data_IF_996410780646
#
_entry.id   IF_996410780646
#
_cell.length_a   1.000
_cell.length_b   1.000
_cell.length_c   1.000
_cell.angle_alpha   90.00
_cell.angle_beta   90.00
_cell.angle_gamma   90.00
#
_symmetry.space_group_name_H-M   'P 1'
#
loop_
_entity.id
_entity.type
_entity.pdbx_description
1 polymer ?
#
# COMPACT_ATOMS: atom_id res chain seq x y z
N UNK A 1 -27.26 17.65 -31.24
CA UNK A 1 -27.62 17.45 -29.61
C UNK A 1 -26.91 17.32 -29.35
N UNK A 2 -26.24 17.89 -28.43
CA UNK A 2 -24.97 18.11 -27.65
C UNK A 2 -25.12 16.59 -26.34
N UNK A 3 -24.08 16.22 -26.19
CA UNK A 3 -24.59 15.24 -24.98
C UNK A 3 -23.63 15.83 -24.28
N UNK A 4 -24.11 16.24 -23.02
CA UNK A 4 -23.92 16.45 -21.65
C UNK A 4 -23.37 15.37 -21.19
N UNK A 5 -22.20 15.01 -21.09
CA UNK A 5 -21.17 14.45 -20.40
C UNK A 5 -21.47 14.61 -18.58
N UNK A 6 -22.20 13.55 -18.14
CA UNK A 6 -21.87 13.35 -16.33
C UNK A 6 -20.64 13.76 -16.11
N UNK A 7 -20.65 14.71 -15.14
CA UNK A 7 -19.38 14.46 -14.38
C UNK A 7 -19.52 13.50 -13.10
N UNK A 8 -18.48 12.98 -13.18
CA UNK A 8 -18.52 11.97 -12.24
C UNK A 8 -18.08 12.78 -10.85
N UNK A 9 -19.35 11.75 -10.23
CA UNK A 9 -19.51 11.94 -8.38
C UNK A 9 -18.66 12.22 -7.82
N UNK A 10 -18.54 13.04 -7.01
CA UNK A 10 -17.36 13.12 -5.82
C UNK A 10 -16.59 11.81 -5.47
N UNK A 11 -15.53 11.43 -5.29
CA UNK A 11 -15.17 10.40 -4.63
C UNK A 11 -15.16 10.34 -3.23
N UNK A 12 -14.85 9.07 -1.97
CA UNK A 12 -14.91 9.31 -1.09
C UNK A 12 -13.61 10.32 -0.24
N UNK A 13 -14.15 10.89 0.93
CA UNK A 13 -13.20 12.28 1.20
C UNK A 13 -11.38 11.90 1.60
N UNK A 14 -10.48 12.02 1.47
CA UNK A 14 -9.49 11.71 2.05
C UNK A 14 -9.22 10.64 3.55
N UNK A 15 -10.24 11.70 4.28
CA UNK A 15 -10.38 10.97 6.00
C UNK A 15 -11.12 9.86 5.96
N UNK A 16 -11.81 9.60 5.00
CA UNK A 16 -12.92 8.15 4.82
C UNK A 16 -11.61 7.29 4.32
N UNK A 17 -11.23 7.75 3.09
CA UNK A 17 -9.73 6.58 2.49
C UNK A 17 -8.85 5.89 3.51
N UNK A 18 -8.18 7.11 4.20
CA UNK A 18 -7.04 6.76 4.96
C UNK A 18 -7.43 5.85 6.29
N UNK A 19 -8.96 5.75 6.66
CA UNK A 19 -9.62 4.94 7.62
C UNK A 19 -9.40 3.82 7.11
N UNK A 20 -10.05 3.29 6.08
CA UNK A 20 -10.66 2.23 5.50
C UNK A 20 -9.05 1.36 5.48
N UNK A 21 -7.87 2.24 4.38
CA UNK A 21 -6.92 2.15 4.13
C UNK A 21 -6.45 1.26 5.65
N UNK A 22 -6.06 1.96 6.68
CA UNK A 22 -5.61 1.78 7.98
C UNK A 22 -6.38 0.34 8.44
N UNK A 23 -7.48 0.23 8.55
CA UNK A 23 -8.04 -1.25 8.64
C UNK A 23 -7.85 -2.36 8.05
N UNK A 24 -7.98 -2.28 7.24
CA UNK A 24 -7.79 -3.15 5.84
C UNK A 24 -6.45 -3.49 5.95
N UNK A 25 -5.20 -2.71 5.76
CA UNK A 25 -3.65 -3.30 5.89
C UNK A 25 -3.39 -4.00 6.93
N UNK A 26 -4.11 -2.87 8.08
CA UNK A 26 -3.22 -4.00 9.08
C UNK A 26 -4.28 -5.74 10.01
N UNK A 27 -5.43 -5.28 9.32
CA UNK A 27 -6.20 -6.70 9.38
C UNK A 27 -5.63 -7.88 8.31
N UNK A 28 -5.06 -7.29 6.88
CA UNK A 28 -4.52 -8.09 5.96
C UNK A 28 -3.20 -8.59 6.73
N UNK A 29 -2.67 -7.82 7.00
CA UNK A 29 -1.00 -7.80 7.47
C UNK A 29 -1.01 -9.24 8.80
N UNK A 30 -1.98 -9.01 9.47
CA UNK A 30 -1.83 -9.99 10.47
C UNK A 30 -2.31 -11.29 10.21
N UNK A 31 -3.83 -11.35 8.90
CA UNK A 31 -4.00 -12.44 9.18
C UNK A 31 -3.87 -12.87 7.58
N UNK A 32 -3.50 -12.29 6.44
CA UNK A 32 -3.16 -13.28 5.50
C UNK A 32 -2.43 -11.89 5.15
N UNK A 33 -0.72 -12.22 5.20
CA UNK A 33 0.61 -11.34 5.11
C UNK A 33 1.03 -11.68 4.07
N UNK A 34 0.74 -12.59 2.99
CA UNK A 34 0.94 -12.96 2.03
C UNK A 34 0.35 -12.28 1.01
N UNK A 35 -1.12 -11.42 1.23
CA UNK A 35 -1.54 -10.57 0.38
C UNK A 35 -1.23 -8.52 0.54
N UNK A 36 -0.46 -8.78 1.94
CA UNK A 36 -0.35 -7.40 1.94
C UNK A 36 0.99 -6.56 0.42
N UNK A 37 1.37 -7.34 -0.03
CA UNK A 37 1.86 -6.68 -1.60
C UNK A 37 1.16 -6.19 -2.30
N UNK A 38 -0.89 -6.30 -2.30
CA UNK A 38 -1.01 -5.60 -3.05
C UNK A 38 -1.55 -4.06 -2.89
N UNK A 39 -0.86 -3.36 -1.77
CA UNK A 39 -1.34 -2.45 -1.02
C UNK A 39 -0.06 -1.54 -1.46
N UNK A 40 0.72 -1.87 -2.15
CA UNK A 40 1.85 -1.41 -2.73
C UNK A 40 1.85 -1.43 -4.14
N UNK A 41 2.52 -0.53 -5.32
CA UNK A 41 3.05 -0.49 -6.50
C UNK A 41 4.48 -0.70 -6.85
N UNK A 42 4.86 -1.15 -7.80
CA UNK A 42 5.97 -1.72 -8.15
C UNK A 42 7.11 -0.55 -7.89
N UNK A 43 6.81 0.67 -7.88
CA UNK A 43 7.86 1.71 -7.28
C UNK A 43 7.65 1.96 -6.11
N UNK A 44 6.66 0.88 -4.85
CA UNK A 44 6.84 1.74 -3.44
C UNK A 44 8.14 0.76 -3.06
N UNK A 45 8.68 1.50 -2.11
CA UNK A 45 10.04 1.48 -1.44
C UNK A 45 9.75 1.16 0.34
N UNK A 46 10.08 0.41 0.93
CA UNK A 46 10.03 0.09 2.33
C UNK A 46 11.12 0.56 3.33
N UNK A 47 11.51 1.86 3.81
CA UNK A 47 12.75 2.05 4.33
C UNK A 47 12.45 1.57 5.94
N UNK A 48 13.14 1.15 6.52
CA UNK A 48 13.63 0.36 7.90
C UNK A 48 14.61 0.86 8.50
N UNK A 49 14.78 1.26 9.60
CA UNK A 49 15.99 2.13 10.21
C UNK A 49 16.85 0.38 10.69
N UNK A 50 18.11 0.30 10.92
CA UNK A 50 19.16 -0.74 11.16
C UNK A 50 19.37 -0.04 12.73
N UNK A 51 19.56 -1.56 13.79
CA UNK A 51 20.39 -0.67 14.69
C UNK A 51 21.36 0.19 14.76
N UNK A 52 22.36 -0.15 13.76
CA UNK A 52 22.89 0.57 13.41
C UNK A 52 22.93 2.24 12.87
N UNK A 53 21.35 2.63 13.34
CA UNK A 53 21.39 3.99 12.88
C UNK A 53 21.05 4.27 11.28
N UNK A 54 21.55 3.20 10.59
CA UNK A 54 21.83 3.19 9.25
C UNK A 54 19.71 2.99 8.06
N UNK A 55 19.37 3.22 7.00
CA UNK A 55 18.25 2.69 6.60
C UNK A 55 18.60 1.38 6.00
N UNK A 56 17.75 0.36 5.79
CA UNK A 56 17.24 -0.39 5.26
C UNK A 56 16.22 -0.01 3.88
N UNK A 57 16.27 -0.19 2.68
CA UNK A 57 15.58 -0.06 1.85
C UNK A 57 14.95 -1.14 1.04
N UNK A 58 13.60 -1.71 1.09
CA UNK A 58 13.62 -3.00 0.36
C UNK A 58 12.14 -3.06 -0.10
N UNK A 59 11.54 -3.50 -0.97
CA UNK A 59 10.33 -3.23 -2.32
C UNK A 59 9.31 -4.96 -1.11
N UNK A 60 8.62 -4.21 -1.12
CA UNK A 60 7.38 -5.74 -0.83
C UNK A 60 6.95 -6.66 -2.10
N UNK A 61 7.77 -6.14 -3.55
CA UNK A 61 7.02 -6.78 -4.87
C UNK A 61 8.36 -7.60 -5.28
N UNK A 62 9.91 -7.65 -4.17
CA UNK A 62 10.33 -8.48 -4.16
C UNK A 62 10.31 -9.92 -3.31
N UNK A 63 10.18 -10.55 -3.60
CA UNK A 63 10.60 -11.94 -3.04
C UNK A 63 11.96 -12.19 -2.64
N UNK A 64 12.41 -11.85 -1.05
CA UNK A 64 13.50 -12.04 -0.50
C UNK A 64 13.51 -13.34 -0.75
N UNK A 65 13.89 -14.05 -1.62
CA UNK A 65 14.91 -15.67 -1.56
C UNK A 65 15.37 -15.45 0.05
N UNK A 66 14.87 -16.07 0.78
CA UNK A 66 16.17 -16.09 1.88
C UNK A 66 17.09 -17.51 0.89
N UNK A 67 18.06 -16.76 0.78
CA UNK A 67 19.78 -17.43 0.64
C UNK A 67 20.09 -17.96 2.68
N UNK A 68 19.70 -19.18 2.27
CA UNK A 68 20.64 -20.16 3.59
C UNK A 68 21.70 -20.16 4.00
#
# INVERSE_FOLDING_TARGET
MAMQETAPAPGPSAKVVGNAFVEQYYHILHQSPELVHRFYQDSSLLSRPKSDGGMTTVTTMQVSLLEN
#
